data_IF_903412646501
#
_entry.id   IF_903412646501
#
_cell.length_a   1.000
_cell.length_b   1.000
_cell.length_c   1.000
_cell.angle_alpha   90.00
_cell.angle_beta   90.00
_cell.angle_gamma   90.00
#
_symmetry.space_group_name_H-M   'P 1'
#
loop_
_entity.id
_entity.type
_entity.pdbx_description
1 polymer ?
#
# COMPACT_ATOMS: atom_id res chain seq x y z
N UNK A 1 10.67 12.90 4.75
CA UNK A 1 10.49 12.21 3.46
C UNK A 1 10.50 10.83 4.47
N UNK A 2 9.48 10.16 4.09
CA UNK A 2 8.97 8.64 4.49
C UNK A 2 10.00 7.68 4.51
N UNK A 3 9.99 7.06 5.69
CA UNK A 3 11.15 6.03 5.75
C UNK A 3 10.44 4.22 5.37
N UNK A 4 9.52 4.55 4.39
CA UNK A 4 8.71 3.30 4.32
C UNK A 4 8.12 3.67 3.48
N UNK A 5 7.16 3.32 2.30
CA UNK A 5 6.62 3.28 1.73
C UNK A 5 5.36 2.12 1.02
N UNK A 6 4.72 2.00 1.69
CA UNK A 6 3.35 0.88 1.46
C UNK A 6 2.42 0.92 0.75
N UNK A 7 2.06 0.15 -0.33
CA UNK A 7 1.18 -0.01 -1.48
C UNK A 7 0.84 -1.13 -1.35
N UNK A 8 -1.06 -0.76 -1.37
CA UNK A 8 -1.93 -1.92 -1.22
C UNK A 8 -2.00 -1.92 -2.74
N UNK A 9 -1.78 -3.58 -3.20
CA UNK A 9 -1.65 -3.73 -4.98
C UNK A 9 -0.99 -5.07 -5.06
N UNK A 10 -1.20 -5.79 -6.80
CA UNK A 10 -0.57 -6.41 -7.34
C UNK A 10 1.20 -5.94 -7.31
N UNK A 11 1.72 -6.91 -8.36
CA UNK A 11 3.04 -6.45 -8.77
C UNK A 11 3.20 -4.96 -9.48
N UNK A 12 2.42 -5.05 -10.64
CA UNK A 12 2.06 -4.12 -11.42
C UNK A 12 2.35 -2.36 -10.37
N UNK A 13 1.68 -2.49 -9.62
CA UNK A 13 1.56 -1.09 -8.74
C UNK A 13 2.67 -1.01 -7.94
N UNK A 14 3.37 -1.89 -7.48
CA UNK A 14 4.56 -2.12 -7.10
C UNK A 14 6.19 -1.42 -8.31
N UNK A 15 5.73 -1.84 -8.64
CA UNK A 15 6.40 -1.55 -10.36
C UNK A 15 6.04 0.10 -10.85
N UNK A 16 5.32 0.16 -10.56
CA UNK A 16 4.59 1.74 -11.39
C UNK A 16 5.49 2.11 -10.46
N UNK A 17 5.44 2.16 -9.04
CA UNK A 17 5.90 3.29 -7.44
C UNK A 17 7.43 3.37 -7.80
N UNK A 18 7.86 1.95 -7.98
CA UNK A 18 9.29 2.16 -8.25
C UNK A 18 9.67 2.44 -9.31
N UNK A 19 9.66 2.97 -10.72
CA UNK A 19 9.81 3.49 -11.93
C UNK A 19 9.33 4.85 -11.70
N UNK A 20 8.77 5.41 -10.69
CA UNK A 20 8.53 7.02 -10.42
C UNK A 20 8.98 7.49 -9.44
N UNK A 21 9.51 6.42 -8.16
CA UNK A 21 10.49 6.85 -7.16
C UNK A 21 12.11 7.01 -7.65
N UNK A 22 12.45 6.10 -8.78
CA UNK A 22 13.94 6.10 -9.53
C UNK A 22 13.92 7.28 -10.56
N UNK A 23 13.13 7.60 -11.06
CA UNK A 23 12.30 9.15 -11.94
C UNK A 23 12.76 10.53 -11.47
N UNK A 24 12.53 10.39 -9.86
CA UNK A 24 13.04 11.38 -8.85
C UNK A 24 13.65 10.93 -8.37
N UNK A 25 14.87 10.41 -8.63
CA UNK A 25 16.14 9.87 -7.48
C UNK A 25 15.88 9.53 -6.31
N UNK A 26 14.73 8.96 -6.00
CA UNK A 26 14.54 8.55 -4.00
C UNK A 26 15.01 7.24 -4.18
N UNK A 27 15.43 6.69 -2.85
CA UNK A 27 15.92 5.74 -2.23
C UNK A 27 14.85 5.02 -1.41
N UNK A 28 13.72 5.27 -1.23
CA UNK A 28 12.74 4.90 0.04
C UNK A 28 12.50 3.19 -0.33
N UNK A 29 12.42 2.58 0.71
CA UNK A 29 12.30 1.13 0.69
C UNK A 29 10.41 1.36 0.44
N UNK A 30 10.20 0.39 -0.59
CA UNK A 30 8.67 -0.07 -0.70
C UNK A 30 8.40 -1.49 -0.34
N UNK A 31 7.23 -1.43 0.71
CA UNK A 31 6.80 -2.40 0.69
C UNK A 31 5.05 -2.72 -0.15
N UNK A 32 4.90 -3.95 -0.07
CA UNK A 32 4.12 -4.31 -1.19
C UNK A 32 2.90 -5.47 -0.26
N UNK A 33 1.56 -4.55 -0.16
CA UNK A 33 0.49 -5.74 0.86
C UNK A 33 -0.41 -6.50 -0.96
N UNK A 34 0.24 -7.86 -0.88
CA UNK A 34 -0.64 -8.96 -1.74
C UNK A 34 -1.67 -9.10 -1.13
N UNK A 35 -3.32 -8.75 -1.41
CA UNK A 35 -4.44 -9.86 -1.19
C UNK A 35 -4.16 -11.51 -1.85
N UNK A 36 -4.26 -12.53 -1.71
CA UNK A 36 -4.69 -13.34 -2.12
C UNK A 36 -5.98 -13.38 -2.99
N UNK A 37 -5.88 -14.16 -3.93
CA UNK A 37 -7.26 -14.48 -4.55
C UNK A 37 -8.89 -14.49 -3.93
N UNK A 38 -8.25 -14.82 -2.32
CA UNK A 38 -9.68 -14.76 -1.27
C UNK A 38 -9.86 -13.75 -0.42
N UNK A 39 -9.20 -12.75 -0.85
CA UNK A 39 -9.69 -11.29 -0.16
C UNK A 39 -8.31 -11.50 1.41
N UNK A 40 -7.61 -12.19 1.72
CA UNK A 40 -7.21 -12.25 2.59
C UNK A 40 -5.27 -11.53 2.62
N UNK A 41 -4.87 -11.21 3.38
CA UNK A 41 -3.83 -10.27 2.92
C UNK A 41 -2.53 -11.41 3.62
N UNK A 42 -2.14 -12.18 2.93
CA UNK A 42 -1.14 -13.51 3.06
C UNK A 42 -0.13 -13.27 2.99
N UNK A 43 0.48 -11.94 1.93
CA UNK A 43 2.19 -11.78 1.71
C UNK A 43 1.94 -10.50 1.45
N UNK A 44 3.32 -9.79 2.49
CA UNK A 44 3.96 -8.33 2.14
C UNK A 44 5.30 -8.79 1.33
N UNK A 45 5.39 -8.40 0.22
CA UNK A 45 5.91 -9.12 -1.08
C UNK A 45 7.43 -7.41 -1.42
N UNK A 46 8.11 -7.72 -0.95
CA UNK A 46 9.55 -6.46 -0.66
C UNK A 46 10.59 -6.86 -0.47
N UNK A 47 11.22 -6.05 0.30
CA UNK A 47 12.58 -6.04 1.09
C UNK A 47 12.45 -6.96 2.13
N UNK A 48 13.22 -8.01 2.61
CA UNK A 48 12.79 -9.55 2.96
C UNK A 48 13.05 -8.72 4.76
N UNK A 49 14.30 -7.76 5.04
CA UNK A 49 14.19 -7.31 6.05
C UNK A 49 13.95 -6.02 6.23
N UNK A 50 12.81 -5.30 5.46
CA UNK A 50 12.44 -4.43 6.14
C UNK A 50 10.86 -4.60 6.55
N UNK A 51 10.03 -5.95 5.84
CA UNK A 51 8.95 -6.34 5.75
C UNK A 51 8.97 -7.13 7.41
N UNK A 52 10.46 -7.90 7.55
CA UNK A 52 10.36 -8.78 8.84
C UNK A 52 10.45 -7.90 9.95
N UNK A 53 11.51 -6.42 9.81
CA UNK A 53 11.41 -5.12 10.40
C UNK A 53 9.98 -4.73 11.22
N UNK A 54 8.95 -4.24 9.66
CA UNK A 54 8.09 -3.58 9.93
C UNK A 54 6.73 -3.98 9.90
N UNK A 55 6.46 -5.33 10.10
CA UNK A 55 5.06 -6.46 9.57
C UNK A 55 4.08 -5.61 10.46
N UNK A 56 4.02 -5.21 11.42
CA UNK A 56 2.66 -4.61 12.20
C UNK A 56 2.18 -3.48 11.33
N UNK A 57 3.53 -2.66 11.20
CA UNK A 57 3.44 -1.14 11.06
C UNK A 57 2.72 -1.52 9.43
N UNK A 58 3.61 -2.09 8.89
CA UNK A 58 2.56 -2.35 7.20
C UNK A 58 1.61 -2.70 7.43
N UNK A 59 1.04 -3.75 8.54
CA UNK A 59 -0.23 -3.94 7.74
C UNK A 59 -1.56 -3.11 8.48
N UNK A 60 -1.11 -2.38 9.60
CA UNK A 60 -1.56 -1.08 10.24
C UNK A 60 -1.83 -0.29 9.42
N UNK A 61 -0.91 -0.08 8.46
CA UNK A 61 -0.96 1.49 7.43
C UNK A 61 -1.59 0.69 6.59
N UNK A 62 -1.32 0.20 5.97
CA UNK A 62 -2.49 -0.78 5.07
C UNK A 62 -3.95 -0.70 5.40
N UNK A 63 -4.53 -1.16 6.43
CA UNK A 63 -5.71 -1.44 7.05
C UNK A 63 -6.56 0.51 7.25
N UNK A 64 -5.38 1.48 7.66
CA UNK A 64 -5.59 2.78 7.61
C UNK A 64 -6.06 3.06 6.32
N UNK A 65 -4.98 2.64 4.95
CA UNK A 65 -5.39 3.22 4.24
C UNK A 65 -6.84 3.03 3.20
N UNK A 66 -7.20 1.45 3.22
CA UNK A 66 -8.38 1.09 3.57
C UNK A 66 -9.24 1.68 3.66
N UNK A 67 -9.47 1.86 5.19
CA UNK A 67 -10.47 2.45 5.60
C UNK A 67 -10.50 3.93 5.45
N UNK A 68 -9.44 4.37 4.76
CA UNK A 68 -9.72 5.95 4.51
C UNK A 68 -10.33 5.83 3.14
N UNK A 69 -9.69 4.96 2.14
CA UNK A 69 -10.50 4.79 1.12
C UNK A 69 -11.91 4.50 1.41
N UNK A 70 -12.31 3.35 1.74
CA UNK A 70 -13.88 3.11 1.56
C UNK A 70 -14.61 4.44 2.37
N UNK A 71 -14.08 5.30 3.42
CA UNK A 71 -14.94 6.34 3.47
C UNK A 71 -15.00 7.17 3.06
N UNK A 72 -13.68 7.55 2.21
CA UNK A 72 -13.69 8.26 0.68
C UNK A 72 -15.28 8.30 -0.10
N UNK A 73 -14.95 7.26 -0.35
CA UNK A 73 -16.16 6.65 -1.81
C UNK A 73 -17.10 6.55 -1.17
N UNK A 74 -17.73 6.08 0.36
CA UNK A 74 -19.13 6.15 0.64
C UNK A 74 -19.27 8.06 0.98
N UNK A 75 -18.71 8.78 1.35
CA UNK A 75 -19.28 10.26 1.43
C UNK A 75 -19.27 10.57 -0.27
N UNK A 76 -18.50 10.20 -1.13
CA UNK A 76 -18.79 10.89 -2.40
C UNK A 76 -19.76 10.06 -2.77
N UNK A 77 -20.06 8.77 -2.97
CA UNK A 77 -21.29 8.01 -3.52
C UNK A 77 -22.73 8.93 -2.65
N UNK A 78 -22.23 9.26 -1.06
CA UNK A 78 -23.90 10.30 -1.13
C UNK A 78 -24.11 11.44 -1.05
N UNK A 79 -22.74 11.94 -1.53
CA UNK A 79 -22.97 13.24 -1.72
C UNK A 79 -23.49 13.66 -3.80
N UNK A 80 -23.29 12.26 -4.43
CA UNK A 80 -23.71 12.34 -5.68
C UNK A 80 -25.12 11.89 -5.81
N UNK A 81 -25.38 11.31 -4.28
CA UNK A 81 -26.95 10.98 -4.90
C UNK A 81 -27.92 12.06 -4.04
N UNK A 82 -27.39 13.23 -3.97
CA UNK A 82 -28.63 14.79 -3.13
C UNK A 82 -28.41 15.43 -4.53
#
# INVERSE_FOLDING_TARGET
MPTLIVVDGGVAQKNAALRVQAEFGYKIPIANVVKNDKHKADKVVGNAAVIEKWEKDILLANSEAHRFAISFHRTKRRKLLR
#
